data_IF_773731406819
#
_entry.id   IF_773731406819
#
_cell.length_a   1.000
_cell.length_b   1.000
_cell.length_c   1.000
_cell.angle_alpha   90.00
_cell.angle_beta   90.00
_cell.angle_gamma   90.00
#
_symmetry.space_group_name_H-M   'P 1'
#
loop_
_entity.id
_entity.type
_entity.pdbx_description
1 polymer ?
#
# COMPACT_ATOMS: atom_id res chain seq x y z
N UNK A 1 -13.51 -23.24 -0.52
CA UNK A 1 -12.85 -22.97 -0.73
C UNK A 1 -12.12 -23.26 -0.25
N UNK A 2 -12.25 -22.72 -0.30
CA UNK A 2 -11.65 -23.09 -0.03
C UNK A 2 -10.87 -22.75 0.43
N UNK A 3 -11.00 -22.44 0.04
CA UNK A 3 -10.24 -22.25 0.49
C UNK A 3 -9.33 -21.97 0.98
N UNK A 4 -9.32 -22.25 0.62
CA UNK A 4 -8.18 -22.43 0.86
C UNK A 4 -7.85 -22.15 0.66
N UNK A 5 -7.48 -22.11 0.97
CA UNK A 5 -6.30 -22.04 0.76
C UNK A 5 -6.08 -21.64 0.72
N UNK A 6 -6.31 -21.21 1.03
CA UNK A 6 -5.16 -21.26 1.02
C UNK A 6 -4.95 -21.02 1.55
N UNK A 7 -4.61 -20.94 2.01
CA UNK A 7 -3.68 -21.16 2.51
C UNK A 7 -3.10 -20.96 2.01
N UNK A 8 -2.85 -20.85 2.17
CA UNK A 8 -1.71 -20.97 1.56
C UNK A 8 -1.27 -20.76 0.89
N UNK A 9 -1.95 -20.47 1.00
CA UNK A 9 -1.17 -19.64 0.52
C UNK A 9 -0.16 -19.29 0.75
N UNK A 10 -0.24 -18.84 1.33
CA UNK A 10 0.51 -18.44 1.15
C UNK A 10 0.87 -18.12 1.29
N UNK A 11 0.88 -18.08 1.23
CA UNK A 11 1.51 -18.09 1.17
C UNK A 11 2.00 -17.75 1.09
N UNK A 12 2.29 -17.74 0.63
CA UNK A 12 2.52 -17.82 0.41
C UNK A 12 3.29 -16.69 -0.05
N UNK A 13 3.25 -17.10 0.11
CA UNK A 13 3.86 -16.62 -0.66
C UNK A 13 4.82 -15.93 -0.32
N UNK A 14 3.91 -15.64 0.76
CA UNK A 14 4.84 -14.61 1.70
C UNK A 14 4.77 -13.48 0.92
N UNK A 15 4.32 -13.07 0.31
CA UNK A 15 3.96 -11.68 -0.52
C UNK A 15 3.64 -10.43 0.06
N UNK A 16 2.27 -10.37 0.59
CA UNK A 16 1.72 -9.68 1.43
C UNK A 16 1.30 -9.53 2.53
N UNK A 17 1.82 -9.83 3.51
CA UNK A 17 1.29 -10.09 4.76
C UNK A 17 1.27 -8.70 5.88
N UNK A 18 1.46 -7.58 5.06
CA UNK A 18 1.51 -6.65 6.08
C UNK A 18 0.22 -5.75 5.19
N UNK A 19 -0.03 -6.07 3.66
CA UNK A 19 -1.37 -5.80 3.16
C UNK A 19 -2.41 -6.61 3.80
N UNK A 20 -1.83 -7.98 3.70
CA UNK A 20 -3.34 -8.82 4.59
C UNK A 20 -3.78 -8.49 6.06
N UNK A 21 -2.84 -8.04 6.70
CA UNK A 21 -2.63 -7.91 7.68
C UNK A 21 -3.88 -6.01 8.24
N UNK A 22 -3.27 -5.17 6.85
CA UNK A 22 -4.24 -4.31 6.84
C UNK A 22 -5.54 -4.58 6.79
N UNK A 23 -5.83 -5.12 6.04
CA UNK A 23 -7.41 -5.75 5.47
C UNK A 23 -7.94 -6.31 6.89
N UNK A 24 -7.25 -7.12 7.22
CA UNK A 24 -7.83 -7.91 8.70
C UNK A 24 -7.97 -6.88 10.32
N UNK A 25 -7.50 -5.74 10.14
CA UNK A 25 -7.26 -5.12 11.54
C UNK A 25 -7.93 -3.89 10.91
N UNK A 26 -8.20 -3.67 9.84
CA UNK A 26 -8.62 -2.57 9.53
C UNK A 26 -9.57 -2.32 8.90
N UNK A 27 -10.68 -1.23 8.66
CA UNK A 27 -11.82 -1.29 7.59
C UNK A 27 -11.42 -0.35 6.57
N UNK A 28 -9.58 -0.51 5.99
CA UNK A 28 -9.04 0.14 5.42
C UNK A 28 -9.43 0.10 3.37
N UNK A 29 -8.97 0.99 2.88
CA UNK A 29 -8.85 0.63 1.27
C UNK A 29 -7.53 0.95 0.82
N UNK A 30 -7.05 0.49 -0.05
CA UNK A 30 -6.24 0.15 -1.40
C UNK A 30 -6.49 0.71 -2.47
N UNK A 31 -5.75 1.53 -3.15
CA UNK A 31 -6.41 2.16 -4.09
C UNK A 31 -4.96 2.08 -5.23
N UNK A 32 -4.95 1.47 -6.20
CA UNK A 32 -3.46 1.94 -7.15
C UNK A 32 -4.23 2.14 -8.09
N UNK A 33 -3.59 3.45 -8.46
CA UNK A 33 -4.09 4.09 -10.04
C UNK A 33 -3.80 5.41 -9.97
N UNK A 34 -4.45 6.57 -10.33
CA UNK A 34 -4.22 7.85 -10.61
C UNK A 34 -4.56 9.07 -9.67
N UNK A 35 -4.08 9.18 -8.61
CA UNK A 35 -4.59 10.19 -7.53
C UNK A 35 -4.17 11.65 -8.21
N UNK A 36 -4.70 12.38 -8.82
CA UNK A 36 -4.65 13.73 -9.11
C UNK A 36 -3.98 14.74 -8.06
N UNK A 37 -2.62 15.64 -8.83
CA UNK A 37 -2.11 14.93 -10.05
C UNK A 37 -1.14 14.09 -10.28
N UNK A 38 -1.02 13.35 -9.64
CA UNK A 38 0.27 12.06 -9.69
C UNK A 38 -0.48 10.66 -10.52
N UNK A 39 -0.04 10.46 -11.43
CA UNK A 39 -0.60 9.65 -12.49
C UNK A 39 -0.47 8.08 -11.90
N UNK A 40 0.42 7.45 -11.52
CA UNK A 40 0.34 5.89 -10.77
C UNK A 40 1.19 6.33 -9.21
N UNK A 41 0.04 5.89 -8.60
CA UNK A 41 0.01 5.93 -6.81
C UNK A 41 -0.16 5.09 -6.35
N UNK A 42 -0.08 4.46 -5.30
CA UNK A 42 -1.09 3.54 -4.03
C UNK A 42 -1.09 4.60 -2.81
N UNK A 43 -1.95 4.19 -2.46
CA UNK A 43 -2.92 4.90 -1.16
C UNK A 43 -3.28 3.99 -0.33
N UNK A 44 -2.80 3.46 0.65
CA UNK A 44 -3.62 2.34 1.89
C UNK A 44 -4.39 3.71 2.95
N UNK A 45 -5.78 3.29 3.07
CA UNK A 45 -6.39 4.83 4.03
C UNK A 45 -7.36 3.87 4.78
N UNK A 46 -7.56 4.21 6.05
CA UNK A 46 -8.94 4.13 7.03
C UNK A 46 -10.17 5.39 6.96
N UNK A 47 -10.83 5.24 6.26
CA UNK A 47 -11.74 6.30 6.16
C UNK A 47 -11.08 7.16 5.49
N UNK A 48 -11.10 8.63 6.06
CA UNK A 48 -10.53 9.67 5.39
C UNK A 48 -8.93 10.08 5.55
N UNK A 49 -8.64 8.98 6.16
CA UNK A 49 -7.03 9.24 6.55
C UNK A 49 -5.98 8.03 5.94
N UNK A 50 -5.31 8.99 5.56
CA UNK A 50 -3.96 8.02 4.70
C UNK A 50 -2.78 7.16 5.42
N UNK A 51 -2.68 6.25 5.22
CA UNK A 51 -1.73 5.54 6.26
C UNK A 51 -0.29 5.31 5.60
N UNK A 52 -0.46 4.99 4.20
CA UNK A 52 0.40 4.94 3.33
C UNK A 52 0.07 5.72 1.52
N UNK A 53 0.97 6.56 1.23
CA UNK A 53 1.08 7.17 -0.04
C UNK A 53 2.15 7.07 -0.56
N UNK A 54 2.26 6.43 -1.41
CA UNK A 54 2.98 6.16 -2.50
C UNK A 54 3.37 6.84 -3.60
N UNK A 55 4.64 6.93 -4.32
CA UNK A 55 4.35 7.42 -5.74
C UNK A 55 5.00 6.43 -6.49
N UNK A 56 4.57 5.76 -7.72
CA UNK A 56 5.12 4.96 -8.61
C UNK A 56 6.26 5.07 -9.24
N UNK A 57 7.49 4.59 -9.28
CA UNK A 57 8.46 5.09 -10.35
C UNK A 57 8.16 5.24 -11.61
N UNK A 58 8.91 5.86 -12.65
CA UNK A 58 8.73 5.93 -14.08
C UNK A 58 8.99 4.45 -14.64
N UNK A 59 9.93 3.04 -13.89
CA UNK A 59 10.09 2.25 -14.40
C UNK A 59 9.59 0.81 -13.50
N UNK A 60 8.67 1.57 -12.05
CA UNK A 60 8.68 0.68 -11.15
C UNK A 60 7.28 0.33 -11.82
N UNK A 61 7.09 -1.31 -11.50
CA UNK A 61 6.21 -2.35 -11.58
C UNK A 61 5.24 -2.26 -11.12
N UNK A 62 3.78 -2.62 -11.16
CA UNK A 62 2.73 -2.76 -10.18
C UNK A 62 3.05 -3.39 -9.13
N UNK A 63 3.91 -4.86 -9.54
CA UNK A 63 4.37 -6.08 -8.46
C UNK A 63 5.41 -4.91 -7.65
N UNK A 64 6.33 -4.48 -8.21
CA UNK A 64 7.67 -3.89 -7.15
C UNK A 64 6.71 -2.48 -6.26
N UNK A 65 5.54 -2.11 -6.85
CA UNK A 65 5.20 -1.16 -6.07
C UNK A 65 4.23 -2.12 -4.57
N UNK A 66 3.78 -2.41 -4.87
CA UNK A 66 2.86 -3.28 -4.31
C UNK A 66 3.80 -4.06 -2.69
N UNK A 67 5.14 -4.40 -3.27
CA UNK A 67 6.16 -4.61 -2.44
C UNK A 67 6.34 -3.61 -1.56
N UNK A 68 7.05 -2.87 -2.20
CA UNK A 68 7.05 -1.85 -1.06
C UNK A 68 5.68 -1.08 -0.48
N UNK A 69 4.17 -1.24 -0.69
CA UNK A 69 3.31 -0.89 -0.68
C UNK A 69 2.92 -1.93 0.97
N UNK A 70 4.04 -3.00 1.19
CA UNK A 70 3.75 -3.93 1.89
C UNK A 70 4.51 -3.71 3.00
N UNK A 71 5.88 -3.54 2.45
CA UNK A 71 6.86 -3.15 3.38
C UNK A 71 6.91 -1.51 3.91
N UNK A 72 6.05 -0.46 3.26
CA UNK A 72 5.83 0.59 4.01
C UNK A 72 4.53 0.41 5.32
N UNK A 73 3.62 -0.54 4.36
CA UNK A 73 2.44 -0.55 5.71
C UNK A 73 2.73 -1.31 7.26
N UNK A 74 3.56 -2.40 7.16
CA UNK A 74 4.53 -2.78 8.19
C UNK A 74 5.01 -2.03 9.07
N UNK A 75 5.95 -1.06 8.55
CA UNK A 75 6.64 -0.08 9.12
C UNK A 75 5.73 1.09 9.72
N UNK A 76 4.61 1.66 9.11
CA UNK A 76 3.82 2.39 9.55
C UNK A 76 2.88 1.91 10.76
N UNK A 77 2.74 0.49 10.55
CA UNK A 77 2.00 0.22 11.48
C UNK A 77 2.95 -0.31 13.00
N UNK A 78 4.02 -0.35 12.84
CA UNK A 78 4.83 -0.99 13.95
C UNK A 78 5.65 0.56 14.94
N UNK A 79 5.82 1.42 13.63
CA UNK A 79 6.57 3.00 14.40
C UNK A 79 5.42 3.60 14.50
N UNK A 80 3.83 3.14 14.18
CA UNK A 80 2.28 4.06 14.42
C UNK A 80 3.02 5.49 13.24
N UNK A 81 3.57 5.92 12.41
CA UNK A 81 3.51 6.50 11.71
C UNK A 81 2.64 6.81 10.08
N UNK A 82 2.75 8.27 9.80
CA UNK A 82 2.01 8.03 8.46
C UNK A 82 3.15 8.17 7.24
N UNK A 83 3.44 7.09 6.40
CA UNK A 83 4.44 7.48 5.13
C UNK A 83 3.89 8.03 3.69
N UNK A 84 4.14 9.57 3.59
CA UNK A 84 3.69 9.77 2.17
C UNK A 84 4.56 10.33 1.30
N UNK A 85 4.52 9.75 0.23
CA UNK A 85 5.86 10.44 -0.95
C UNK A 85 4.49 10.74 -1.82
N UNK A 86 3.07 11.00 -1.79
CA UNK A 86 2.79 11.94 -2.59
C UNK A 86 2.55 13.44 -2.27
N UNK A 87 2.41 13.79 -0.76
CA UNK A 87 2.11 15.38 -0.73
C UNK A 87 3.91 15.92 -0.98
N UNK A 88 4.71 15.17 -0.78
CA UNK A 88 5.62 15.86 -1.34
C UNK A 88 6.40 16.29 -2.68
N UNK A 89 5.53 15.34 -3.46
CA UNK A 89 6.20 15.07 -5.08
C UNK A 89 5.01 16.20 -5.80
N UNK A 90 3.60 16.43 -4.89
CA UNK A 90 2.84 17.53 -5.46
C UNK A 90 3.36 19.18 -5.20
N UNK A 91 4.08 19.36 -3.75
CA UNK A 91 4.30 20.56 -3.38
C UNK A 91 5.88 20.92 -4.48
N UNK A 92 6.69 19.59 -5.02
CA UNK A 92 7.59 20.07 -5.69
C UNK A 92 7.27 20.35 -7.20
N UNK A 93 6.38 20.09 -7.95
CA UNK A 93 5.57 20.19 -8.86
C UNK A 93 5.74 21.89 -9.04
N UNK A 94 4.89 22.20 -7.99
CA UNK A 94 4.83 23.55 -8.20
C UNK A 94 5.82 24.54 -8.77
#
# INVERSE_FOLDING_TARGET
>A
MNKPSSKNAASADGGFEHIQAFFDTTRGQITIGEIPPIRRAALAAVGKKARVALVCGETESVADLLQRLNVALGKAAAEDIVIDEVLPEIKRRR
#
